data_IF_589737933896
#
_entry.id   IF_589737933896
#
_cell.length_a   1.000
_cell.length_b   1.000
_cell.length_c   1.000
_cell.angle_alpha   90.00
_cell.angle_beta   90.00
_cell.angle_gamma   90.00
#
_symmetry.space_group_name_H-M   'P 1'
#
loop_
_entity.id
_entity.type
_entity.pdbx_description
1 polymer ?
#
# COMPACT_ATOMS: atom_id res chain seq x y z
N UNK A 1 -36.64 8.33 -22.80
CA UNK A 1 -35.63 8.51 -22.30
C UNK A 1 -34.97 9.51 -21.99
N UNK A 2 -34.61 10.26 -20.63
CA UNK A 2 -34.33 11.99 -20.92
C UNK A 2 -32.47 11.90 -21.22
N UNK A 3 -32.14 12.40 -22.54
CA UNK A 3 -30.90 11.88 -23.33
C UNK A 3 -29.75 13.03 -22.73
N UNK A 4 -30.22 13.94 -21.80
CA UNK A 4 -29.20 14.62 -20.94
C UNK A 4 -28.84 13.66 -19.94
N UNK A 5 -29.77 13.08 -19.04
CA UNK A 5 -29.56 11.92 -18.06
C UNK A 5 -28.52 10.84 -18.93
N UNK A 6 -28.99 10.47 -19.63
CA UNK A 6 -27.70 9.46 -20.39
C UNK A 6 -26.65 9.79 -20.39
N UNK A 7 -26.02 10.82 -20.96
CA UNK A 7 -25.03 11.92 -21.45
C UNK A 7 -24.15 12.12 -19.96
N UNK A 8 -24.59 12.57 -19.08
CA UNK A 8 -24.31 12.41 -17.77
C UNK A 8 -23.68 11.06 -16.98
N UNK A 9 -24.38 10.28 -17.08
CA UNK A 9 -24.28 8.63 -16.79
C UNK A 9 -22.65 8.43 -17.20
N UNK A 10 -22.92 8.03 -18.83
CA UNK A 10 -21.93 8.07 -19.54
C UNK A 10 -20.06 8.82 -19.15
N UNK A 11 -20.67 10.05 -18.91
CA UNK A 11 -19.84 11.25 -18.30
C UNK A 11 -19.28 10.53 -16.80
N UNK A 12 -19.97 10.08 -16.28
CA UNK A 12 -19.78 9.95 -14.99
C UNK A 12 -18.44 8.25 -14.89
N UNK A 13 -19.01 7.54 -16.23
CA UNK A 13 -18.44 6.09 -16.25
C UNK A 13 -17.13 6.22 -16.80
N UNK A 14 -16.58 7.33 -17.60
CA UNK A 14 -15.54 7.87 -18.00
C UNK A 14 -14.66 8.08 -17.11
N UNK A 15 -14.97 9.05 -16.74
CA UNK A 15 -14.22 10.08 -16.15
C UNK A 15 -13.27 9.34 -14.75
N UNK A 16 -12.32 9.47 -14.30
CA UNK A 16 -11.31 9.13 -13.42
C UNK A 16 -12.17 9.13 -12.16
N UNK A 17 -12.76 8.22 -11.22
CA UNK A 17 -13.34 8.18 -10.30
C UNK A 17 -12.43 8.65 -9.21
N UNK A 18 -13.32 8.94 -7.82
CA UNK A 18 -12.53 9.74 -7.00
C UNK A 18 -11.42 8.38 -6.41
N UNK A 19 -11.64 7.13 -6.36
CA UNK A 19 -10.89 5.57 -5.92
C UNK A 19 -9.61 6.03 -7.03
N UNK A 20 -10.01 6.00 -8.18
CA UNK A 20 -8.45 6.40 -9.35
C UNK A 20 -7.75 7.29 -8.56
N UNK A 21 -7.98 8.64 -8.62
CA UNK A 21 -7.65 10.02 -7.93
C UNK A 21 -7.14 9.45 -6.88
N UNK A 22 -7.15 9.15 -5.92
CA UNK A 22 -6.42 8.84 -4.82
C UNK A 22 -5.41 7.91 -4.98
N UNK A 23 -5.39 6.69 -5.53
CA UNK A 23 -5.12 5.71 -5.89
C UNK A 23 -3.34 6.07 -6.56
N UNK A 24 -3.72 7.32 -7.49
CA UNK A 24 -2.90 8.27 -8.34
C UNK A 24 -2.13 8.64 -7.94
N UNK A 25 -2.74 9.41 -6.57
CA UNK A 25 -1.95 10.48 -5.41
C UNK A 25 -0.83 9.50 -4.63
N UNK A 26 -1.50 8.82 -4.48
CA UNK A 26 -0.54 7.38 -3.05
C UNK A 26 0.24 7.05 -4.17
N UNK A 27 0.15 6.33 -5.31
CA UNK A 27 1.71 5.99 -6.00
C UNK A 27 2.56 7.36 -6.15
N UNK A 28 2.98 8.81 -5.89
CA UNK A 28 3.51 9.67 -5.71
C UNK A 28 4.03 9.95 -4.69
N UNK A 29 3.60 9.44 -3.25
CA UNK A 29 3.94 9.75 -2.02
C UNK A 29 5.97 9.68 -2.06
N UNK A 30 6.49 10.96 -1.95
CA UNK A 30 8.02 10.84 -1.42
C UNK A 30 8.36 9.34 -0.80
N UNK A 31 9.06 9.14 -1.29
CA UNK A 31 9.69 8.06 -0.42
C UNK A 31 9.32 6.72 -1.05
N UNK A 32 8.65 6.11 -1.89
CA UNK A 32 7.91 4.99 -1.97
C UNK A 32 9.23 4.52 -3.50
N UNK A 33 9.82 5.60 -4.04
CA UNK A 33 10.86 4.96 -5.22
C UNK A 33 12.13 3.93 -4.34
N UNK A 34 12.67 3.36 -5.36
CA UNK A 34 13.37 2.17 -5.69
C UNK A 34 14.90 3.22 -5.00
N UNK A 35 14.79 3.88 -5.24
CA UNK A 35 16.41 4.90 -5.45
C UNK A 35 15.85 5.99 -4.39
N UNK A 36 16.97 6.31 -3.88
CA UNK A 36 16.44 6.72 -2.50
C UNK A 36 16.31 6.01 -1.08
N UNK A 37 15.24 7.00 -0.77
CA UNK A 37 14.79 6.33 0.60
C UNK A 37 14.31 4.64 0.70
N UNK A 38 14.00 3.79 -0.40
CA UNK A 38 13.07 3.24 0.00
C UNK A 38 12.29 2.61 0.67
N UNK A 39 10.99 3.28 1.01
CA UNK A 39 10.25 2.98 2.39
C UNK A 39 9.78 1.75 2.17
N UNK A 40 9.55 0.92 1.35
CA UNK A 40 9.33 -0.28 1.41
C UNK A 40 10.12 -1.28 1.60
N UNK A 41 11.44 -1.51 1.18
CA UNK A 41 12.45 -1.96 1.38
C UNK A 41 13.44 -1.82 2.82
N UNK A 42 12.90 -0.91 3.26
CA UNK A 42 13.24 -0.52 4.80
C UNK A 42 12.30 -1.29 5.35
N UNK A 43 10.69 -0.89 5.30
CA UNK A 43 9.75 -1.28 6.16
C UNK A 43 9.78 -3.07 5.90
N UNK A 44 10.12 -3.44 4.80
CA UNK A 44 9.76 -5.41 5.27
C UNK A 44 11.08 -5.51 5.80
N UNK A 45 12.57 -4.89 5.79
CA UNK A 45 13.62 -5.52 6.59
C UNK A 45 13.30 -5.71 8.08
N UNK A 46 13.12 -4.28 8.33
CA UNK A 46 12.41 -4.04 10.06
C UNK A 46 11.91 -5.15 9.96
N UNK A 47 10.05 -5.36 9.84
CA UNK A 47 9.25 -6.23 9.95
C UNK A 47 9.99 -7.95 10.01
N UNK A 48 11.21 -8.41 9.52
CA UNK A 48 11.65 -9.18 9.31
C UNK A 48 12.74 -9.57 10.05
N UNK A 49 13.09 -8.33 10.72
CA UNK A 49 14.10 -8.09 11.73
C UNK A 49 13.65 -8.96 13.33
N UNK A 50 12.36 -7.77 13.12
CA UNK A 50 11.16 -8.29 14.18
C UNK A 50 10.45 -9.68 14.53
N UNK A 51 10.69 -10.01 13.43
CA UNK A 51 10.08 -11.86 13.00
C UNK A 51 11.10 -12.73 13.94
N UNK A 52 12.11 -12.47 13.05
CA UNK A 52 13.21 -13.10 13.59
C UNK A 52 13.35 -13.31 15.34
N UNK A 53 13.74 -11.89 15.85
CA UNK A 53 14.01 -11.74 17.28
C UNK A 53 12.63 -12.37 18.13
N UNK A 54 11.54 -12.30 17.59
CA UNK A 54 10.49 -13.20 17.98
C UNK A 54 10.27 -14.62 18.26
N UNK A 55 11.35 -15.20 17.03
CA UNK A 55 11.24 -16.44 16.66
C UNK A 55 12.90 -17.00 17.92
N UNK A 56 13.46 -16.49 17.82
CA UNK A 56 15.03 -16.52 18.63
C UNK A 56 13.80 -16.61 19.98
N UNK A 57 14.10 -15.19 20.19
CA UNK A 57 12.93 -15.29 21.43
C UNK A 57 12.23 -16.52 22.07
N UNK A 58 11.26 -16.77 21.31
CA UNK A 58 10.18 -17.84 21.90
C UNK A 58 11.18 -19.41 21.35
N UNK A 59 11.84 -19.63 20.92
CA UNK A 59 13.13 -20.70 20.72
C UNK A 59 13.89 -20.92 22.19
N UNK A 60 14.18 -19.91 22.41
CA UNK A 60 15.29 -19.89 23.58
C UNK A 60 14.24 -19.96 25.16
N UNK A 61 13.39 -19.37 24.75
CA UNK A 61 12.35 -19.74 26.24
C UNK A 61 11.51 -21.28 26.05
N UNK A 62 11.87 -21.81 25.00
CA UNK A 62 11.39 -23.61 25.46
C UNK A 62 12.54 -24.08 25.34
N UNK A 63 13.58 -23.97 25.07
CA UNK A 63 14.89 -24.75 25.86
C UNK A 63 15.23 -24.28 27.32
N UNK A 64 14.48 -23.49 28.01
CA UNK A 64 14.68 -23.20 29.38
C UNK A 64 13.54 -23.27 29.97
N UNK A 65 12.42 -24.39 29.96
CA UNK A 65 11.56 -25.42 30.72
C UNK A 65 11.84 -26.50 30.17
#
# INVERSE_FOLDING_TARGET
MNKDAIKQIEKSENEPSLTDLVQRWLERTPGLELEGFNFWGKYQRAVEIVLEEQRVFSRSKCILH
#
